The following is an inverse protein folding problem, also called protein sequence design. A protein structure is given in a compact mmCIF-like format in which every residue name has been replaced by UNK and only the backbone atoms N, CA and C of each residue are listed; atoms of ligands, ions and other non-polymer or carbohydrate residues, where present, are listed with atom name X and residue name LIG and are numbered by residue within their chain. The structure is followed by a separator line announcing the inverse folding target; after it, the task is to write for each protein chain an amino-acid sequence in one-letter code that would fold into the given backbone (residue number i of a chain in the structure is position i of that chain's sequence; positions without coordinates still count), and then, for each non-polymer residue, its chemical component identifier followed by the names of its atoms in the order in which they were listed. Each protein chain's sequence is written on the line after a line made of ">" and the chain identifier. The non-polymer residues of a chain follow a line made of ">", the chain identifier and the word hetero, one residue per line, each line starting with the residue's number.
data_IF_229500448112
#
_entry.id   IF_229500448112
#
_cell.length_a   1.000
_cell.length_b   1.000
_cell.length_c   1.000
_cell.angle_alpha   90.00
_cell.angle_beta   90.00
_cell.angle_gamma   90.00
#
_symmetry.space_group_name_H-M   'P 1'
#
loop_
_entity.id
_entity.type
_entity.pdbx_description
1 polymer ?
#
# COMPACT_ATOMS: atom_id res chain seq x y z
N UNK A 1 31.21 20.99 -0.12
CA UNK A 1 30.68 19.97 -0.95
C UNK A 1 30.34 19.12 -0.22
N UNK A 2 28.90 19.74 -0.67
CA UNK A 2 27.57 18.64 -0.48
C UNK A 2 26.42 19.41 -1.41
N UNK A 3 26.56 18.27 -2.46
CA UNK A 3 25.39 18.99 -3.97
C UNK A 3 25.52 17.86 -4.61
N UNK A 4 25.31 16.56 -4.60
CA UNK A 4 25.41 15.33 -5.18
C UNK A 4 23.93 14.21 -4.64
N UNK A 5 23.28 14.85 -4.05
CA UNK A 5 21.93 14.06 -3.89
C UNK A 5 20.88 14.61 -4.67
N UNK A 6 20.64 15.45 -5.46
CA UNK A 6 19.83 15.78 -6.19
C UNK A 6 19.96 15.69 -7.86
N UNK A 7 20.39 14.38 -8.18
CA UNK A 7 20.30 13.90 -9.47
C UNK A 7 19.52 12.40 -9.40
N UNK A 8 18.59 12.53 -8.79
CA UNK A 8 17.85 10.98 -9.08
C UNK A 8 16.48 11.11 -9.47
N UNK A 9 16.15 12.09 -10.00
CA UNK A 9 14.46 12.43 -10.09
C UNK A 9 14.49 12.93 -11.64
N UNK A 10 16.04 13.09 -12.71
CA UNK A 10 15.68 13.36 -14.12
C UNK A 10 16.22 12.19 -15.09
N UNK A 11 16.69 11.31 -15.22
CA UNK A 11 17.04 10.36 -15.89
C UNK A 11 16.65 8.89 -15.70
N UNK A 12 15.35 8.15 -15.56
CA UNK A 12 15.50 7.37 -15.64
C UNK A 12 13.75 7.27 -16.14
N UNK A 13 13.09 8.67 -17.16
CA UNK A 13 12.14 8.05 -18.43
C UNK A 13 12.21 7.35 -19.23
N UNK A 14 13.56 6.87 -19.30
CA UNK A 14 14.21 6.50 -20.79
C UNK A 14 14.76 4.84 -21.08
N UNK A 15 14.82 4.33 -20.17
CA UNK A 15 15.43 2.97 -20.08
C UNK A 15 14.89 1.56 -18.73
N UNK A 16 14.04 1.57 -18.93
CA UNK A 16 12.95 0.69 -18.41
C UNK A 16 12.51 -0.37 -19.67
N UNK A 17 12.78 0.03 -20.98
CA UNK A 17 12.22 -1.04 -21.99
C UNK A 17 13.47 -2.11 -22.59
N UNK A 18 14.26 -2.32 -21.52
CA UNK A 18 15.34 -3.41 -22.32
C UNK A 18 15.67 -4.60 -21.09
N UNK A 19 14.83 -4.51 -20.19
CA UNK A 19 15.22 -5.93 -19.46
C UNK A 19 14.17 -6.47 -19.20
N UNK A 20 12.80 -7.51 -20.05
CA UNK A 20 12.57 -8.25 -19.47
C UNK A 20 12.76 -9.64 -20.23
N UNK A 21 14.11 -10.02 -19.81
CA UNK A 21 14.28 -11.37 -20.30
C UNK A 21 14.09 -12.23 -19.26
N UNK A 22 13.27 -13.38 -19.46
CA UNK A 22 13.04 -14.63 -18.78
C UNK A 22 13.92 -14.50 -18.44
N UNK A 23 13.50 -14.96 -17.02
CA UNK A 23 14.04 -16.79 -16.07
C UNK A 23 12.84 -16.94 -15.44
N UNK A 24 12.89 -18.21 -15.98
CA UNK A 24 12.18 -19.06 -14.78
C UNK A 24 12.88 -19.66 -13.95
N UNK A 25 12.14 -20.33 -12.70
CA UNK A 25 12.79 -20.89 -11.85
C UNK A 25 11.64 -21.91 -10.70
N UNK A 26 11.49 -23.03 -11.73
CA UNK A 26 11.16 -24.06 -11.20
C UNK A 26 10.80 -24.45 -9.52
N UNK A 27 9.07 -24.50 -9.20
CA UNK A 27 9.42 -25.44 -7.39
C UNK A 27 7.66 -26.02 -7.86
N UNK A 28 8.43 -27.67 -8.02
CA UNK A 28 7.54 -28.57 -7.31
C UNK A 28 6.81 -28.30 -5.91
N UNK A 29 5.63 -28.54 -5.99
CA UNK A 29 4.72 -29.50 -4.95
C UNK A 29 3.35 -29.47 -5.54
N UNK A 30 2.84 -30.43 -4.53
CA UNK A 30 1.60 -31.62 -5.74
C UNK A 30 0.34 -31.10 -5.15
N UNK A 31 -0.43 -30.93 -5.70
CA UNK A 31 -2.17 -31.23 -5.66
C UNK A 31 -2.75 -31.40 -4.57
N UNK A 32 -3.89 -30.89 -5.16
CA UNK A 32 -5.45 -31.10 -4.83
C UNK A 32 -6.26 -30.48 -6.14
N UNK A 33 -6.81 -31.38 -6.88
CA UNK A 33 -7.82 -31.54 -8.37
C UNK A 33 -8.72 -30.13 -8.09
N UNK A 34 -8.87 -29.60 -8.50
CA UNK A 34 -10.08 -28.74 -8.89
C UNK A 34 -10.12 -28.37 -10.23
N UNK A 35 -11.19 -28.83 -11.19
CA UNK A 35 -11.04 -28.35 -12.96
C UNK A 35 -11.24 -27.37 -12.90
N UNK A 36 -10.05 -26.64 -13.33
CA UNK A 36 -9.34 -25.22 -13.29
C UNK A 36 -9.65 -24.39 -14.51
N UNK A 37 -11.00 -23.94 -14.85
CA UNK A 37 -10.96 -23.34 -15.79
C UNK A 37 -9.66 -22.53 -15.82
N UNK A 38 -9.15 -22.20 -17.11
CA UNK A 38 -7.55 -21.93 -17.27
C UNK A 38 -7.66 -20.80 -16.88
N UNK A 39 -7.12 -19.99 -15.64
CA UNK A 39 -6.92 -18.67 -15.21
C UNK A 39 -6.11 -18.32 -15.64
N UNK A 40 -6.50 -17.09 -16.73
CA UNK A 40 -5.86 -16.27 -17.80
C UNK A 40 -4.66 -15.58 -16.56
N UNK A 41 -4.00 -15.89 -16.87
CA UNK A 41 -2.29 -14.54 -16.18
C UNK A 41 -2.43 -13.86 -16.62
N UNK A 42 -2.44 -12.46 -15.24
CA UNK A 42 -2.02 -10.82 -15.61
C UNK A 42 -1.35 -10.41 -16.85
N UNK A 43 -1.94 -9.72 -17.28
CA UNK A 43 -1.31 -9.10 -18.48
C UNK A 43 -0.13 -7.77 -17.75
N UNK A 44 -0.40 -7.66 -16.66
CA UNK A 44 0.29 -6.18 -15.50
C UNK A 44 0.86 -6.93 -14.27
N UNK A 45 1.68 -6.44 -13.71
CA UNK A 45 2.31 -6.46 -12.20
C UNK A 45 1.29 -6.38 -11.36
N UNK A 46 1.31 -6.69 -10.43
CA UNK A 46 -0.10 -6.53 -9.71
C UNK A 46 0.30 -4.69 -8.54
N UNK A 47 1.87 -4.75 -8.75
CA UNK A 47 2.03 -3.64 -8.33
C UNK A 47 1.38 -1.79 -9.08
N UNK A 48 1.41 -2.26 -10.29
CA UNK A 48 1.22 -1.49 -11.40
C UNK A 48 -0.48 -1.57 -11.30
N UNK A 49 -1.06 -2.68 -11.19
CA UNK A 49 -2.56 -2.77 -11.51
C UNK A 49 -2.97 -2.10 -10.09
N UNK A 50 -2.98 -2.00 -8.67
CA UNK A 50 -3.13 -1.41 -7.86
C UNK A 50 -2.85 -0.02 -8.16
N UNK A 51 -1.82 0.33 -8.15
CA UNK A 51 -1.39 1.79 -8.63
C UNK A 51 -2.40 2.71 -9.13
N UNK A 52 -2.95 2.00 -10.39
CA UNK A 52 -3.98 2.40 -11.36
C UNK A 52 -4.97 1.96 -11.04
N UNK A 53 -5.77 1.31 -9.64
CA UNK A 53 -6.80 1.17 -9.14
C UNK A 53 -7.55 0.52 -9.82
N UNK A 54 -7.13 -0.02 -10.78
CA UNK A 54 -7.62 -1.49 -11.76
C UNK A 54 -7.54 -2.79 -10.85
N UNK A 55 -9.36 -2.55 -10.39
CA UNK A 55 -9.56 -3.91 -9.72
C UNK A 55 -9.98 -5.15 -10.53
N UNK A 56 -10.16 -4.99 -11.46
CA UNK A 56 -10.20 -6.03 -12.18
C UNK A 56 -9.10 -6.64 -12.93
N UNK A 57 -7.76 -6.38 -12.69
CA UNK A 57 -6.79 -7.05 -12.90
C UNK A 57 -6.37 -7.45 -11.89
N UNK A 58 -6.64 -6.59 -10.43
CA UNK A 58 -6.29 -7.00 -9.08
C UNK A 58 -6.96 -8.68 -8.88
N UNK A 59 -8.52 -8.60 -8.93
CA UNK A 59 -9.44 -9.89 -9.01
C UNK A 59 -8.55 -10.50 -9.85
N UNK A 60 -8.01 -10.46 -10.74
CA UNK A 60 -7.01 -11.76 -11.77
C UNK A 60 -6.21 -12.22 -11.21
N UNK A 61 -5.04 -11.31 -10.81
CA UNK A 61 -3.85 -11.59 -9.86
C UNK A 61 -4.39 -12.67 -8.23
N UNK A 62 -5.20 -11.95 -7.80
CA UNK A 62 -6.21 -12.70 -6.83
C UNK A 62 -6.76 -14.32 -7.15
N UNK A 63 -7.55 -14.37 -8.17
CA UNK A 63 -7.80 -15.85 -9.13
C UNK A 63 -5.98 -16.68 -9.66
N UNK A 64 -5.45 -16.03 -9.85
CA UNK A 64 -4.15 -16.90 -10.69
C UNK A 64 -3.44 -17.04 -9.12
N UNK A 65 -3.55 -16.87 -8.25
CA UNK A 65 -3.00 -17.12 -6.55
C UNK A 65 -1.19 -16.91 -6.82
N UNK A 66 -1.52 -15.43 -7.49
CA UNK A 66 -0.08 -14.51 -7.65
C UNK A 66 0.38 -14.29 -6.14
N UNK A 67 1.78 -13.99 -5.92
CA UNK A 67 2.29 -13.25 -4.56
C UNK A 67 1.73 -11.55 -4.48
N UNK A 68 0.60 -11.69 -3.48
CA UNK A 68 0.22 -10.41 -3.45
C UNK A 68 0.62 -9.75 -2.49
N UNK A 69 1.71 -10.35 -1.80
CA UNK A 69 2.12 -10.07 -0.50
C UNK A 69 4.25 -9.40 -1.46
N UNK A 70 4.37 -9.45 -2.32
CA UNK A 70 5.30 -8.99 -2.82
C UNK A 70 5.61 -7.31 -2.52
N UNK A 71 7.19 -7.22 -2.46
CA UNK A 71 7.29 -5.24 -2.27
C UNK A 71 7.88 -4.93 -3.13
N UNK A 72 7.26 -3.71 -3.93
CA UNK A 72 8.28 -3.71 -4.34
C UNK A 72 8.84 -2.97 -4.16
N UNK A 73 10.46 -2.47 -4.83
CA UNK A 73 12.39 -2.23 -4.77
C UNK A 73 12.21 -0.86 -3.98
N UNK A 74 11.80 0.15 -4.55
CA UNK A 74 12.13 1.46 -4.17
C UNK A 74 11.66 1.32 -2.34
N UNK A 75 10.15 1.36 -2.31
CA UNK A 75 9.86 1.82 -1.23
C UNK A 75 9.71 0.75 0.18
N UNK A 76 9.81 -0.50 -0.51
CA UNK A 76 9.53 -2.25 0.27
C UNK A 76 8.16 -2.01 -0.01
N UNK A 77 6.67 -1.07 -0.55
CA UNK A 77 5.71 -1.61 -0.76
C UNK A 77 4.69 -2.78 -0.41
N UNK A 78 4.01 -3.58 -0.22
CA UNK A 78 3.30 -4.51 -0.50
C UNK A 78 2.20 -3.81 -1.66
N UNK A 79 1.35 -4.19 -2.24
CA UNK A 79 -0.06 -3.70 -3.56
C UNK A 79 -0.93 -3.09 -2.33
N UNK A 80 -1.11 -3.75 -0.79
CA UNK A 80 -1.98 -3.33 0.43
C UNK A 80 -1.43 -1.80 0.56
N UNK A 81 -0.68 -1.49 1.34
CA UNK A 81 0.28 -0.57 1.49
C UNK A 81 0.23 0.57 0.17
N UNK A 82 0.16 0.48 -0.95
CA UNK A 82 0.23 1.66 -1.93
C UNK A 82 -0.92 1.34 -2.14
N UNK A 83 -2.31 0.57 -2.10
CA UNK A 83 -3.39 1.63 -2.07
C UNK A 83 -4.07 1.99 -1.06
N UNK A 84 -3.71 1.81 -0.03
CA UNK A 84 -3.44 2.42 1.35
C UNK A 84 -3.41 4.12 0.94
N UNK A 85 -1.79 3.78 0.91
CA UNK A 85 -1.17 5.46 0.12
C UNK A 85 -1.98 6.23 -0.74
N UNK A 86 -2.77 5.77 -1.81
CA UNK A 86 -3.10 6.09 -3.01
C UNK A 86 -4.72 6.21 -2.74
N UNK A 87 -5.14 5.72 -1.58
CA UNK A 87 -6.67 6.00 -1.48
C UNK A 87 -7.39 4.87 -2.52
N UNK A 88 -7.07 4.02 -3.01
CA UNK A 88 -7.36 2.96 -4.10
C UNK A 88 -8.67 1.98 -3.20
N UNK A 89 -9.57 2.55 -2.31
CA UNK A 89 -10.09 1.44 -1.14
C UNK A 89 -10.74 0.29 -2.08
N UNK A 90 -11.25 0.41 -2.92
CA UNK A 90 -12.27 -0.94 -3.40
C UNK A 90 -10.67 -2.22 -3.80
N UNK A 91 -9.45 -1.76 -4.36
CA UNK A 91 -8.35 -2.68 -4.68
C UNK A 91 -8.09 -3.05 -3.24
N UNK A 92 -8.00 -2.35 -2.29
CA UNK A 92 -7.52 -2.54 -0.67
C UNK A 92 -8.22 -3.62 0.08
N UNK A 93 -9.75 -3.18 -0.32
CA UNK A 93 -10.70 -4.17 0.43
C UNK A 93 -10.51 -5.87 -0.48
N UNK A 94 -10.70 -5.56 -1.32
CA UNK A 94 -10.28 -7.08 -2.30
C UNK A 94 -9.00 -7.98 -2.00
N UNK A 95 -7.61 -6.93 -1.75
CA UNK A 95 -6.38 -7.67 -1.15
C UNK A 95 -6.60 -8.18 0.24
N UNK A 96 -7.58 -7.45 1.52
CA UNK A 96 -8.00 -7.79 2.63
C UNK A 96 -8.62 -8.88 2.58
N UNK A 97 -9.69 -8.94 1.41
CA UNK A 97 -10.66 -10.13 1.66
C UNK A 97 -9.40 -11.85 0.94
N UNK A 98 -8.64 -11.08 0.60
CA UNK A 98 -7.92 -12.46 0.02
C UNK A 98 -6.76 -12.80 0.49
N UNK A 99 -6.80 -12.14 1.84
CA UNK A 99 -5.49 -12.85 3.29
C UNK A 99 -4.57 -12.49 2.82
N UNK A 100 -4.68 -11.39 2.12
CA UNK A 100 -2.87 -10.54 2.52
C UNK A 100 -2.21 -10.66 4.28
N UNK A 101 -0.91 -10.84 4.00
CA UNK A 101 -0.65 -10.43 5.13
C UNK A 101 -0.24 -8.73 5.59
N UNK A 102 -1.51 -8.51 6.96
CA UNK A 102 -1.79 -7.02 6.60
C UNK A 102 -0.56 -6.12 7.90
N UNK A 103 0.34 -7.36 8.20
CA UNK A 103 1.41 -6.94 8.94
C UNK A 103 2.78 -6.82 8.00
N UNK A 104 3.01 -7.24 7.15
CA UNK A 104 4.11 -6.20 6.50
C UNK A 104 4.66 -5.24 6.58
N UNK A 105 5.89 -4.87 7.01
CA UNK A 105 6.46 -3.69 7.10
C UNK A 105 6.86 -3.01 5.41
N UNK A 106 6.73 -2.10 5.41
CA UNK A 106 7.90 -1.12 4.50
C UNK A 106 8.83 -0.46 4.66
N UNK A 107 9.97 0.15 4.11
CA UNK A 107 10.93 0.39 4.36
C UNK A 107 11.01 1.52 5.49
N UNK A 108 10.33 2.00 5.49
CA UNK A 108 10.29 3.09 6.49
C UNK A 108 9.19 2.24 7.61
N UNK A 109 9.65 1.23 8.10
CA UNK A 109 8.83 -0.05 9.31
C UNK A 109 7.31 -0.06 9.01
N UNK A 110 6.55 0.73 8.38
CA UNK A 110 5.38 1.20 8.56
C UNK A 110 4.27 -0.27 7.70
N UNK A 111 3.33 -0.31 8.28
CA UNK A 111 2.37 -1.10 7.74
C UNK A 111 1.35 -0.64 6.78
N UNK A 112 0.41 -1.36 6.44
CA UNK A 112 -0.85 -0.83 6.18
C UNK A 112 -1.59 -0.35 6.99
N UNK A 113 -1.72 -0.73 7.91
CA UNK A 113 -2.64 0.23 9.18
C UNK A 113 -1.91 1.63 9.24
N UNK A 114 -0.62 1.37 9.74
CA UNK A 114 -0.25 3.14 10.06
C UNK A 114 -0.38 3.93 8.14
N UNK A 115 -0.30 3.17 7.32
CA UNK A 115 -0.70 4.32 5.99
C UNK A 115 -1.81 4.69 5.97
N UNK A 116 -2.43 4.16 5.58
CA UNK A 116 -4.40 4.09 6.38
C UNK A 116 -4.90 4.83 7.19
N UNK A 117 -4.01 5.12 8.76
CA UNK A 117 -4.55 5.53 9.48
C UNK A 117 -3.99 6.97 9.04
N UNK A 118 -2.56 7.28 8.64
CA UNK A 118 -2.10 8.46 9.19
C UNK A 118 -3.16 9.12 7.66
N UNK A 119 -3.49 8.45 6.61
CA UNK A 119 -4.05 9.24 4.95
C UNK A 119 -5.51 9.18 5.45
N UNK A 120 -5.82 9.02 6.60
CA UNK A 120 -7.49 8.39 7.37
C UNK A 120 -8.73 7.88 6.04
N UNK A 121 -8.02 7.25 5.23
CA UNK A 121 -8.51 6.02 4.92
C UNK A 121 -9.69 5.04 5.40
N UNK A 122 -10.53 5.78 6.87
CA UNK A 122 -11.62 5.64 7.34
C UNK A 122 -11.63 3.78 6.75
N UNK A 123 -12.63 3.78 5.46
CA UNK A 123 -13.18 2.34 5.53
C UNK A 123 -11.92 1.36 5.50
N UNK A 124 -10.98 1.89 4.50
CA UNK A 124 -9.83 0.89 4.98
C UNK A 124 -9.13 0.38 6.35
N UNK A 125 -9.08 1.61 6.96
CA UNK A 125 -8.93 1.19 8.87
C UNK A 125 -9.83 -0.05 9.13
N UNK A 126 -11.12 0.64 9.55
CA UNK A 126 -12.13 -0.53 9.51
C UNK A 126 -12.33 -1.79 9.45
N UNK A 127 -11.99 -2.08 7.64
CA UNK A 127 -11.26 -3.34 7.09
C UNK A 127 -10.02 -3.93 7.65
N UNK A 128 -9.04 -3.39 7.89
CA UNK A 128 -7.68 -3.79 8.46
C UNK A 128 -7.90 -4.05 9.79
N UNK A 129 -8.73 -3.49 10.90
CA UNK A 129 -9.18 -3.76 12.12
C UNK A 129 -9.80 -4.84 12.44
N UNK A 130 -10.90 -4.87 11.94
CA UNK A 130 -11.88 -6.05 11.28
C UNK A 130 -11.20 -7.32 11.06
N UNK A 131 -10.51 -7.45 10.72
CA UNK A 131 -9.32 -7.84 9.68
C UNK A 131 -8.02 -8.73 10.59
N UNK A 132 -8.08 -7.64 11.76
CA UNK A 132 -7.05 -8.95 12.66
C UNK A 132 -5.99 -7.87 12.27
N UNK A 133 -5.60 -7.20 11.88
CA UNK A 133 -4.10 -6.04 11.51
C UNK A 133 -3.57 -5.84 13.16
N UNK A 134 -1.98 -5.74 12.96
CA UNK A 134 -1.55 -5.35 13.97
C UNK A 134 -1.56 -3.95 14.57
N UNK A 135 -2.21 -3.50 16.01
CA UNK A 135 -2.43 -2.34 16.01
C UNK A 135 -1.03 -1.88 17.25
N UNK A 136 -0.39 -2.53 17.37
CA UNK A 136 0.87 -2.14 18.44
C UNK A 136 2.25 -2.24 18.27
N UNK A 137 2.30 -2.60 16.44
CA UNK A 137 3.25 -2.85 15.87
C UNK A 137 3.99 -1.22 15.68
N UNK A 138 5.33 -0.82 15.63
CA UNK A 138 5.69 0.14 15.29
C UNK A 138 6.42 0.62 14.09
N UNK A 139 6.37 1.35 13.80
CA UNK A 139 7.25 1.89 12.57
C UNK A 139 8.30 2.30 13.07
N UNK A 140 9.54 2.49 12.01
CA UNK A 140 10.75 3.30 12.30
C UNK A 140 10.81 4.79 12.92
N UNK A 141 9.90 5.23 12.63
CA UNK A 141 9.76 6.84 13.98
C UNK A 141 9.24 6.05 15.47
N UNK A 142 9.04 5.03 15.44
CA UNK A 142 8.97 4.54 17.15
C UNK A 142 6.84 4.45 17.13
N UNK A 143 6.11 4.90 16.06
CA UNK A 143 4.96 5.10 16.44
C UNK A 143 4.11 4.11 16.02
N UNK A 144 3.11 3.69 16.73
CA UNK A 144 2.07 2.71 16.65
C UNK A 144 1.18 3.29 15.39
N UNK A 145 -0.03 2.57 14.76
CA UNK A 145 -1.02 3.60 13.76
C UNK A 145 -1.78 4.95 14.52
N UNK A 146 -2.41 4.32 15.69
CA UNK A 146 -2.71 4.84 16.65
C UNK A 146 -2.34 6.39 17.14
N UNK A 147 -0.92 6.23 17.20
CA UNK A 147 0.07 7.55 17.76
C UNK A 147 0.77 8.62 16.22
N UNK A 148 0.49 7.40 15.13
CA UNK A 148 0.90 8.37 14.02
C UNK A 148 -0.94 9.35 13.59
N UNK A 149 -1.65 8.79 13.89
CA UNK A 149 -3.33 9.42 13.50
C UNK A 149 -3.64 10.54 14.90
N UNK A 150 -2.55 10.45 16.00
CA UNK A 150 -3.41 11.21 17.39
C UNK A 150 -2.90 12.48 17.50
N UNK A 151 -2.09 13.38 16.49
CA UNK A 151 -1.27 14.46 16.48
C UNK A 151 -2.35 15.69 16.27
N UNK A 152 -2.56 16.46 16.34
CA UNK A 152 -3.50 17.64 15.39
C UNK A 152 -2.83 18.10 14.27
N UNK A 153 -4.34 18.35 13.17
CA UNK A 153 -3.82 18.08 12.04
C UNK A 153 -3.17 19.63 11.77
N UNK A 154 -2.86 20.53 12.50
CA UNK A 154 -2.20 21.73 12.30
C UNK A 154 -0.29 21.46 12.36
N UNK A 155 0.06 20.72 13.29
CA UNK A 155 0.93 20.18 13.50
C UNK A 155 1.70 19.21 12.43
N UNK A 156 0.83 18.54 11.85
CA UNK A 156 1.04 17.63 10.50
C UNK A 156 1.02 18.23 8.96
N UNK A 157 0.20 19.49 9.67
CA UNK A 157 -0.01 20.05 7.98
C UNK A 157 1.01 19.83 6.94
N UNK A 158 2.31 19.93 7.04
CA UNK A 158 3.43 20.35 5.93
C UNK A 158 4.11 18.82 6.03
N UNK A 159 3.62 18.26 6.29
CA UNK A 159 4.11 16.66 6.05
C UNK A 159 3.01 16.50 5.53
N UNK A 160 1.49 16.41 5.14
CA UNK A 160 0.39 16.58 3.79
C UNK A 160 0.75 17.13 2.83
N UNK A 161 1.29 18.27 2.88
CA UNK A 161 1.68 19.12 1.62
C UNK A 161 2.66 18.89 1.10
N UNK A 162 3.86 18.29 2.06
CA UNK A 162 5.05 17.52 1.10
C UNK A 162 4.46 16.11 0.35
N UNK A 163 3.73 15.28 0.93
CA UNK A 163 3.52 14.39 0.24
C UNK A 163 2.51 14.79 -1.00
N UNK A 164 1.71 15.77 -0.67
CA UNK A 164 1.16 16.07 -1.75
C UNK A 164 1.62 16.59 -3.37
N UNK A 165 2.87 17.39 -2.94
CA UNK A 165 3.84 17.87 -3.72
C UNK A 165 4.39 17.02 -4.45
N UNK A 166 4.89 15.78 -3.83
CA UNK A 166 5.78 15.22 -4.02
C UNK A 166 5.14 13.80 -4.71
N UNK A 167 3.73 13.59 -4.25
CA UNK A 167 3.36 12.11 -4.75
C UNK A 167 2.01 12.56 -6.00
N UNK A 168 2.03 14.39 -5.52
CA UNK A 168 0.35 15.04 -6.88
C UNK A 168 0.80 14.93 -8.19
N UNK A 169 2.39 14.52 -8.76
CA UNK A 169 2.41 14.22 -10.03
C UNK A 169 2.00 12.34 -10.37
N UNK A 170 2.05 11.58 -9.38
CA UNK A 170 1.50 10.42 -9.65
C UNK A 170 0.52 9.86 -9.20
N UNK A 171 -0.59 11.03 -9.00
CA UNK A 171 -2.26 11.04 -8.84
C UNK A 171 -2.45 10.62 -7.09
N UNK A 172 -1.39 11.24 -6.56
CA UNK A 172 -1.88 11.14 -5.10
C UNK A 172 -3.19 12.51 -5.35
N UNK A 173 -4.23 12.24 -4.53
CA UNK A 173 -4.82 13.50 -3.86
C UNK A 173 -5.23 13.43 -2.65
N UNK A 174 -4.91 14.46 -1.94
CA UNK A 174 -5.47 14.75 -0.51
C UNK A 174 -6.53 15.85 -0.51
N UNK A 175 -7.18 15.48 0.18
CA UNK A 175 -8.21 16.65 0.76
C UNK A 175 -7.97 16.86 2.22
N UNK A 176 -7.37 17.91 2.55
CA UNK A 176 -6.90 18.75 3.83
C UNK A 176 -8.23 18.49 4.72
N UNK A 177 -9.46 18.68 4.31
CA UNK A 177 -10.31 19.27 4.77
C UNK A 177 -11.20 17.90 5.55
N UNK A 178 -11.15 16.80 5.12
CA UNK A 178 -11.89 15.78 4.82
C UNK A 178 -10.61 14.71 5.97
N UNK A 179 -9.10 15.09 5.96
CA UNK A 179 -8.32 14.13 6.71
C UNK A 179 -8.43 15.28 8.25
N UNK A 180 -8.21 16.47 8.06
CA UNK A 180 -8.37 17.21 9.16
C UNK A 180 -10.03 16.72 10.34
N UNK A 181 -10.69 16.63 9.25
CA UNK A 181 -12.20 16.26 10.34
C UNK A 181 -12.24 14.91 10.82
N UNK A 182 -11.69 14.12 9.97
CA UNK A 182 -11.72 12.34 10.09
C UNK A 182 -10.66 11.72 10.89
N UNK A 183 -9.21 12.87 10.91
CA UNK A 183 -8.23 12.21 11.89
C UNK A 183 -8.73 12.02 13.52
N UNK A 184 -9.62 12.44 13.95
CA UNK A 184 -10.06 11.84 15.60
C UNK A 184 -10.54 11.04 15.19
N UNK A 185 -11.92 10.98 14.66
CA UNK A 185 -13.01 9.54 13.83
C UNK A 185 -12.07 8.26 14.23
N UNK A 186 -10.96 8.37 13.20
CA UNK A 186 -9.68 7.28 13.15
C UNK A 186 -9.06 7.00 14.17
N UNK A 187 -8.59 7.78 14.97
CA UNK A 187 -7.57 7.81 16.35
C UNK A 187 -8.68 6.76 17.64
N UNK A 188 -9.80 7.78 17.21
CA UNK A 188 -10.84 7.03 18.36
C UNK A 188 -11.36 5.59 18.09
N UNK A 189 -11.43 5.47 16.40
CA UNK A 189 -11.61 3.76 15.79
C UNK A 189 -9.95 2.72 16.60
N UNK A 190 -9.45 3.46 16.43
CA UNK A 190 -8.55 2.23 16.71
C UNK A 190 -8.06 1.95 17.97
N UNK A 191 -8.24 3.37 19.06
CA UNK A 191 -8.39 3.56 20.49
C UNK A 191 -9.61 2.02 21.09
N UNK A 192 -10.59 2.15 19.98
CA UNK A 192 -11.70 1.04 20.56
C UNK A 192 -11.66 -0.49 20.33
N UNK A 193 -10.70 -0.95 19.37
CA UNK A 193 -10.16 -1.73 18.99
C UNK A 193 -8.78 -2.25 19.50
N UNK A 194 -8.10 -1.92 20.41
CA UNK A 194 -7.08 -1.66 21.37
C UNK A 194 -7.02 -2.84 22.25
#
# INVERSE_FOLDING_TARGET
>A
MKAHRLLAFGMYVLFVLAVYSCETKNSKTTNKSYTAEKVKAPSMDIHAATFMGNTKLVKQHIAAGTNLNSKEPMGGSTPLITACLFGKTEVALELIKAGVDLNLKNNDGSTALHVAAFFCRTEIVEALVKNGADQILKNNAGATALESVSAPFAQVKGIYEFFGKELGPLGLKLNYDRIEKTRPEVAELLKNNS
#
